data_IF_924650872908
#
_entry.id   IF_924650872908
#
_cell.length_a   1.000
_cell.length_b   1.000
_cell.length_c   1.000
_cell.angle_alpha   90.00
_cell.angle_beta   90.00
_cell.angle_gamma   90.00
#
_symmetry.space_group_name_H-M   'P 1'
#
loop_
_entity.id
_entity.type
_entity.pdbx_description
1 polymer ?
#
# COMPACT_ATOMS: atom_id res chain seq x y z
N UNK A 1 -3.10 -4.59 -1.54
CA UNK A 1 -1.88 -4.10 -2.46
C UNK A 1 -2.11 -3.26 -2.91
N UNK A 2 -3.90 -2.57 -3.04
CA UNK A 2 -4.29 -1.64 -4.34
C UNK A 2 -3.67 -0.38 -4.43
N UNK A 3 -2.76 -0.04 -3.73
CA UNK A 3 -2.10 1.16 -3.92
C UNK A 3 -0.64 1.20 -4.71
N UNK A 4 -0.24 -0.20 -5.36
CA UNK A 4 0.17 0.00 -6.21
C UNK A 4 -0.33 -0.11 -7.87
N UNK A 5 -1.66 -0.17 -8.07
CA UNK A 5 -2.22 -0.01 -9.16
C UNK A 5 -2.62 1.27 -9.54
N UNK A 6 -2.02 2.17 -9.02
CA UNK A 6 -2.79 3.51 -9.63
C UNK A 6 -1.28 4.59 -9.04
N UNK A 7 -1.35 5.87 -9.30
CA UNK A 7 -0.24 6.69 -8.85
C UNK A 7 0.96 6.77 -8.84
N UNK A 8 1.60 7.04 -7.22
CA UNK A 8 3.32 6.47 -7.71
C UNK A 8 3.29 4.71 -7.38
N UNK A 9 2.61 4.34 -6.84
CA UNK A 9 2.86 2.66 -6.61
C UNK A 9 3.00 2.49 -8.03
N UNK A 10 1.80 2.44 -9.18
CA UNK A 10 2.13 2.09 -10.67
C UNK A 10 3.54 2.27 -10.98
N UNK A 11 3.79 3.54 -10.86
CA UNK A 11 5.27 4.31 -11.57
C UNK A 11 6.37 3.32 -11.17
N UNK A 12 5.95 3.09 -9.70
CA UNK A 12 7.41 2.25 -8.76
C UNK A 12 7.85 0.49 -9.87
N UNK A 13 6.57 0.09 -9.78
CA UNK A 13 5.56 -1.04 -10.16
C UNK A 13 6.78 -1.10 -11.49
N UNK A 14 6.12 -0.67 -12.29
CA UNK A 14 6.90 0.04 -13.77
C UNK A 14 8.33 0.53 -13.77
N UNK A 15 9.39 0.33 -12.61
CA UNK A 15 10.41 0.56 -12.90
C UNK A 15 10.64 2.07 -13.54
N UNK A 16 9.67 3.06 -13.27
CA UNK A 16 9.28 4.25 -13.74
C UNK A 16 9.97 5.38 -12.43
N UNK A 17 10.16 5.25 -11.50
CA UNK A 17 10.42 6.07 -10.23
C UNK A 17 11.64 5.95 -10.05
N UNK A 18 12.74 6.83 -9.90
CA UNK A 18 14.25 7.37 -8.96
C UNK A 18 13.77 7.64 -7.47
N UNK A 19 14.97 7.47 -6.82
CA UNK A 19 14.61 7.98 -5.83
C UNK A 19 14.23 9.91 -4.94
N UNK A 20 15.18 10.30 -6.34
CA UNK A 20 14.75 11.68 -6.24
C UNK A 20 13.85 12.40 -6.31
N UNK A 21 12.71 11.20 -7.08
CA UNK A 21 11.40 11.87 -7.58
C UNK A 21 10.49 11.07 -6.15
N UNK A 22 10.91 9.79 -5.30
CA UNK A 22 9.90 9.26 -4.11
C UNK A 22 9.87 10.42 -3.25
N UNK A 23 11.79 10.96 -2.89
CA UNK A 23 11.96 12.30 -2.08
C UNK A 23 10.98 13.30 -2.07
N UNK A 24 11.00 13.69 -3.19
CA UNK A 24 9.89 15.13 -3.55
C UNK A 24 8.45 14.16 -3.22
N UNK A 25 8.05 13.32 -3.62
CA UNK A 25 6.43 13.17 -3.43
C UNK A 25 6.38 13.45 -2.15
N UNK A 26 7.48 12.20 -0.99
CA UNK A 26 7.16 12.05 0.32
C UNK A 26 7.06 13.69 0.93
N UNK A 27 8.10 14.28 0.61
CA UNK A 27 8.46 15.28 1.17
C UNK A 27 6.59 16.40 0.43
N UNK A 28 6.30 16.65 -0.13
CA UNK A 28 5.13 16.98 -0.89
C UNK A 28 3.94 16.62 0.16
N UNK A 29 3.85 15.21 0.11
CA UNK A 29 2.57 14.58 0.53
C UNK A 29 2.97 14.98 2.44
N UNK A 30 4.22 15.06 3.05
CA UNK A 30 4.00 15.29 4.46
C UNK A 30 3.61 13.99 5.63
N UNK A 31 2.83 13.55 5.32
CA UNK A 31 2.52 12.25 6.62
C UNK A 31 2.20 11.02 5.91
N UNK A 32 2.43 10.00 6.03
CA UNK A 32 1.78 8.21 5.49
C UNK A 32 0.15 8.64 5.46
N UNK A 33 -0.36 7.72 4.62
CA UNK A 33 -1.56 8.08 4.76
C UNK A 33 -2.18 6.40 5.86
N UNK A 34 -2.87 6.31 6.76
CA UNK A 34 -3.51 5.40 7.45
C UNK A 34 -3.39 4.34 7.01
N UNK A 35 -2.39 2.89 7.47
CA UNK A 35 -2.81 1.69 6.47
C UNK A 35 -4.14 0.82 6.97
N UNK A 36 -4.94 0.10 5.59
CA UNK A 36 -5.50 -0.38 6.25
C UNK A 36 -5.36 -1.72 6.82
N UNK A 37 -5.87 -2.35 8.02
CA UNK A 37 -6.00 -3.42 8.56
C UNK A 37 -5.44 -5.03 8.00
N UNK A 38 -4.69 -5.61 8.34
CA UNK A 38 -4.53 -6.69 7.80
C UNK A 38 -5.64 -7.80 8.08
N UNK A 39 -7.05 -7.82 8.67
CA UNK A 39 -7.91 -8.38 9.19
C UNK A 39 -7.45 -9.63 9.53
N UNK A 40 -6.36 -9.59 10.09
CA UNK A 40 -6.01 -11.56 10.70
C UNK A 40 -6.97 -11.96 11.33
N UNK A 41 -7.57 -11.76 12.71
CA UNK A 41 -7.91 -12.44 13.60
C UNK A 41 -9.88 -12.60 12.94
N UNK A 42 -10.31 -11.54 11.81
CA UNK A 42 -11.43 -12.03 11.23
C UNK A 42 -11.58 -13.08 10.12
N UNK A 43 -10.07 -13.02 9.75
CA UNK A 43 -9.89 -13.73 8.22
C UNK A 43 -9.70 -15.38 9.28
N UNK A 44 -9.29 -15.55 10.04
CA UNK A 44 -8.81 -17.09 10.98
C UNK A 44 -9.86 -17.24 10.95
N UNK A 45 -11.48 -16.26 12.03
CA UNK A 45 -12.49 -16.41 12.55
C UNK A 45 -13.45 -17.29 11.17
N UNK A 46 -13.42 -16.57 10.48
CA UNK A 46 -13.93 -16.77 8.66
C UNK A 46 -13.73 -18.04 8.38
N UNK A 47 -12.53 -18.37 8.46
CA UNK A 47 -12.36 -19.83 8.24
C UNK A 47 -12.60 -21.19 9.15
N UNK A 48 -12.51 -20.70 10.37
CA UNK A 48 -13.01 -21.67 11.48
C UNK A 48 -15.24 -22.12 11.39
N UNK A 49 -15.13 -20.75 10.43
CA UNK A 49 -16.88 -21.03 10.14
C UNK A 49 -17.38 -21.60 8.70
N UNK A 50 -16.01 -22.60 8.31
CA UNK A 50 -16.58 -22.95 6.96
C UNK A 50 -15.56 -24.75 7.18
N UNK A 51 -15.57 -24.63 8.83
CA UNK A 51 -15.00 -26.13 8.94
C UNK A 51 -15.76 -26.55 9.88
#
# INVERSE_FOLDING_TARGET
YSSWDTGIGARIEAGQSSFKELEAYMLKKGDISPNGSGRQELLENLINEFI
#
